data_IF_683002758892
#
_entry.id   IF_683002758892
#
_cell.length_a   1.000
_cell.length_b   1.000
_cell.length_c   1.000
_cell.angle_alpha   90.00
_cell.angle_beta   90.00
_cell.angle_gamma   90.00
#
_symmetry.space_group_name_H-M   'P 1'
#
loop_
_entity.id
_entity.type
_entity.pdbx_description
1 polymer ?
#
# COMPACT_ATOMS: atom_id res chain seq x y z
N UNK A 1 7.11 -27.87 -29.64
CA UNK A 1 7.40 -28.90 -28.59
C UNK A 1 6.56 -27.38 -27.39
N UNK A 2 5.86 -28.69 -26.22
CA UNK A 2 5.41 -27.35 -25.33
C UNK A 2 6.45 -27.42 -24.32
N UNK A 3 6.72 -26.16 -23.52
CA UNK A 3 7.60 -26.42 -22.43
C UNK A 3 7.07 -26.45 -21.13
N UNK A 4 7.09 -27.43 -20.41
CA UNK A 4 6.50 -27.46 -18.70
C UNK A 4 7.58 -26.16 -17.64
N UNK A 5 6.98 -25.58 -16.99
CA UNK A 5 7.53 -25.48 -16.08
C UNK A 5 6.61 -25.69 -14.46
N UNK A 6 6.99 -26.98 -14.16
CA UNK A 6 5.88 -27.40 -12.68
C UNK A 6 6.32 -26.40 -11.78
N UNK A 7 5.38 -26.40 -10.73
CA UNK A 7 5.35 -25.57 -9.69
C UNK A 7 4.96 -26.35 -8.71
N UNK A 8 5.37 -26.59 -7.33
CA UNK A 8 5.05 -27.35 -6.22
C UNK A 8 4.45 -26.14 -5.28
N UNK A 9 3.98 -26.40 -4.62
CA UNK A 9 3.25 -25.39 -3.41
C UNK A 9 3.53 -26.15 -2.04
N UNK A 10 3.98 -25.70 -1.22
CA UNK A 10 4.15 -26.47 -0.06
C UNK A 10 3.59 -25.90 1.04
N UNK A 11 2.41 -25.81 0.69
CA UNK A 11 1.26 -25.78 1.96
C UNK A 11 1.44 -26.34 2.88
N UNK A 12 1.19 -24.91 3.90
CA UNK A 12 1.25 -24.51 5.47
C UNK A 12 2.70 -24.48 6.11
N UNK A 13 3.42 -24.63 5.71
CA UNK A 13 5.32 -24.88 5.62
C UNK A 13 5.45 -24.26 7.06
N UNK A 14 4.95 -22.75 7.62
CA UNK A 14 4.98 -21.99 8.80
C UNK A 14 4.54 -23.02 10.56
N UNK A 15 3.95 -24.29 9.96
CA UNK A 15 3.55 -25.22 10.79
C UNK A 15 3.99 -26.62 10.41
N UNK A 16 4.62 -27.27 9.46
CA UNK A 16 5.18 -28.19 8.57
C UNK A 16 6.36 -28.48 9.25
N UNK A 17 6.57 -29.81 9.79
CA UNK A 17 7.94 -30.21 10.01
C UNK A 17 9.31 -30.09 8.89
N UNK A 18 9.58 -29.30 8.79
CA UNK A 18 10.86 -28.63 8.18
C UNK A 18 11.87 -29.76 7.60
N UNK A 19 12.84 -30.15 8.88
CA UNK A 19 13.65 -30.83 8.82
C UNK A 19 13.11 -32.15 8.34
N UNK A 20 12.15 -33.11 9.05
CA UNK A 20 11.39 -34.56 9.03
C UNK A 20 10.65 -34.66 8.00
N UNK A 21 10.07 -33.83 7.31
CA UNK A 21 9.36 -33.95 6.03
C UNK A 21 9.71 -33.04 5.01
N UNK A 22 9.41 -31.94 5.13
CA UNK A 22 9.73 -30.77 4.04
C UNK A 22 10.93 -30.99 2.99
N UNK A 23 12.19 -30.65 4.01
CA UNK A 23 13.53 -31.14 3.52
C UNK A 23 13.67 -32.52 2.61
N UNK A 24 13.57 -33.39 3.39
CA UNK A 24 13.21 -34.66 2.49
C UNK A 24 12.76 -34.77 1.56
N UNK A 25 11.59 -34.39 1.21
CA UNK A 25 10.89 -33.91 0.50
C UNK A 25 11.27 -33.35 -0.79
N UNK A 26 11.49 -32.20 -0.49
CA UNK A 26 12.49 -31.36 -0.92
C UNK A 26 13.46 -31.37 -1.91
N UNK A 27 14.14 -32.51 -1.63
CA UNK A 27 15.34 -33.30 -1.71
C UNK A 27 14.93 -34.40 -2.99
N UNK A 28 14.03 -35.33 -2.31
CA UNK A 28 13.09 -36.04 -3.43
C UNK A 28 12.93 -34.95 -5.09
N UNK A 29 12.33 -33.67 -4.76
CA UNK A 29 12.07 -33.42 -5.85
C UNK A 29 13.06 -32.75 -6.92
N UNK A 30 14.47 -32.36 -5.79
CA UNK A 30 15.03 -32.04 -6.58
C UNK A 30 15.96 -32.75 -7.70
N UNK A 31 15.65 -34.46 -7.01
CA UNK A 31 16.40 -35.87 -7.93
C UNK A 31 15.72 -35.93 -9.05
N UNK A 32 14.21 -35.74 -8.67
CA UNK A 32 13.31 -35.95 -10.42
C UNK A 32 13.32 -34.59 -11.33
N UNK A 33 13.79 -33.89 -10.59
CA UNK A 33 14.19 -32.25 -11.50
C UNK A 33 15.77 -33.15 -12.55
N UNK A 34 16.45 -33.27 -11.32
CA UNK A 34 17.93 -33.79 -12.41
C UNK A 34 17.63 -35.06 -12.97
N UNK A 35 16.68 -35.70 -13.14
CA UNK A 35 16.50 -36.92 -13.74
C UNK A 35 15.63 -36.66 -14.89
N UNK A 36 15.06 -36.33 -14.61
CA UNK A 36 13.72 -35.46 -16.16
C UNK A 36 14.71 -34.61 -16.53
N UNK A 37 15.12 -33.84 -15.92
CA UNK A 37 16.37 -32.58 -16.13
C UNK A 37 15.05 -31.47 -17.20
N UNK A 38 13.88 -30.94 -16.08
CA UNK A 38 12.77 -30.25 -15.77
C UNK A 38 12.82 -29.37 -14.17
N UNK A 39 12.93 -27.72 -14.58
CA UNK A 39 13.21 -27.37 -13.49
C UNK A 39 11.90 -27.42 -12.99
N UNK A 40 12.03 -27.69 -11.28
CA UNK A 40 10.20 -27.52 -10.56
C UNK A 40 10.43 -26.50 -10.28
N UNK A 41 9.81 -25.13 -9.96
CA UNK A 41 9.89 -24.35 -8.90
C UNK A 41 9.17 -24.35 -7.32
N UNK A 42 9.91 -24.59 -6.22
CA UNK A 42 9.26 -24.68 -5.14
C UNK A 42 8.48 -23.28 -4.15
N UNK A 43 7.08 -22.90 -3.95
CA UNK A 43 6.37 -22.13 -3.47
C UNK A 43 6.16 -22.42 -1.81
N UNK A 44 6.69 -21.69 -0.96
CA UNK A 44 6.59 -21.87 0.62
C UNK A 44 5.68 -21.24 0.81
N UNK A 45 3.90 -21.93 1.10
CA UNK A 45 3.55 -20.77 1.67
C UNK A 45 3.12 -20.89 2.83
N UNK A 46 3.28 -19.64 3.65
CA UNK A 46 2.56 -18.95 4.78
C UNK A 46 1.73 -19.02 4.68
N UNK A 47 0.42 -20.59 4.67
CA UNK A 47 -1.32 -20.58 4.41
C UNK A 47 -1.67 -19.78 5.74
N UNK A 48 -1.07 -19.84 7.18
CA UNK A 48 -1.70 -19.36 8.18
C UNK A 48 -1.56 -17.36 8.61
N UNK A 49 -0.75 -17.47 7.67
CA UNK A 49 0.25 -15.68 8.03
C UNK A 49 1.27 -15.95 9.36
N UNK A 50 1.36 -17.26 9.49
CA UNK A 50 2.09 -17.19 11.03
C UNK A 50 3.33 -16.94 11.10
N UNK A 51 3.86 -16.92 9.83
CA UNK A 51 5.62 -16.73 9.77
C UNK A 51 5.76 -15.62 10.38
N UNK A 52 7.31 -15.54 10.72
CA UNK A 52 8.03 -14.03 11.46
C UNK A 52 9.21 -14.23 10.88
N UNK A 53 9.57 -12.83 10.58
CA UNK A 53 10.20 -12.42 10.15
C UNK A 53 12.04 -11.88 10.57
N UNK A 54 12.02 -12.53 11.42
CA UNK A 54 13.18 -12.39 12.08
C UNK A 54 13.69 -13.75 12.53
N UNK A 55 15.37 -13.39 12.54
CA UNK A 55 16.55 -15.12 12.42
C UNK A 55 16.25 -15.83 13.46
N UNK A 56 16.00 -15.14 14.35
CA UNK A 56 15.81 -16.25 16.20
C UNK A 56 14.78 -16.79 16.12
N UNK A 57 13.46 -16.71 14.80
CA UNK A 57 12.19 -16.89 15.43
C UNK A 57 12.59 -18.83 15.45
N UNK A 58 11.91 -19.23 16.07
CA UNK A 58 11.78 -21.12 15.92
C UNK A 58 11.07 -21.22 14.92
N UNK A 59 11.82 -22.53 14.43
CA UNK A 59 11.21 -23.49 13.09
C UNK A 59 10.27 -24.14 13.56
N UNK A 60 9.10 -24.29 12.46
CA UNK A 60 8.92 -23.97 11.56
C UNK A 60 8.15 -22.16 10.97
N UNK A 61 8.09 -21.56 11.85
CA UNK A 61 8.07 -20.24 12.09
C UNK A 61 9.06 -19.12 11.30
N UNK A 62 10.32 -19.22 11.36
CA UNK A 62 11.16 -18.28 10.77
C UNK A 62 10.65 -18.22 9.36
N UNK A 63 10.56 -16.99 9.00
CA UNK A 63 10.85 -16.72 7.43
C UNK A 63 12.52 -17.22 6.86
N UNK A 64 13.09 -16.40 7.69
CA UNK A 64 14.62 -16.97 7.35
C UNK A 64 15.24 -18.05 7.10
N UNK A 65 14.55 -19.31 8.11
CA UNK A 65 15.28 -20.24 8.63
C UNK A 65 14.84 -20.86 7.66
N UNK A 66 13.49 -20.97 7.07
CA UNK A 66 12.51 -21.61 6.20
C UNK A 66 13.45 -21.60 4.81
N UNK A 67 13.85 -19.83 4.51
CA UNK A 67 14.15 -19.82 2.93
C UNK A 67 15.65 -20.71 3.32
N UNK A 68 16.35 -20.50 3.93
CA UNK A 68 17.38 -20.92 4.76
C UNK A 68 17.89 -22.39 4.18
N UNK A 69 16.71 -22.92 4.71
CA UNK A 69 16.63 -24.43 4.79
C UNK A 69 16.41 -25.24 3.31
N UNK A 70 16.04 -24.21 2.46
CA UNK A 70 15.18 -24.64 0.77
C UNK A 70 16.69 -24.23 0.34
N UNK A 71 17.36 -23.05 0.56
CA UNK A 71 18.60 -23.04 -0.22
C UNK A 71 19.68 -24.14 0.14
N UNK A 72 19.90 -24.37 1.35
CA UNK A 72 20.97 -24.88 1.69
C UNK A 72 20.89 -26.54 2.41
N UNK A 73 19.76 -26.56 2.63
CA UNK A 73 19.78 -27.97 3.09
C UNK A 73 18.74 -29.05 1.78
N UNK A 74 17.64 -28.18 1.21
CA UNK A 74 17.47 -28.77 0.24
C UNK A 74 18.02 -28.62 -1.40
N UNK A 75 19.29 -27.65 -1.39
CA UNK A 75 19.49 -27.62 -2.65
C UNK A 75 19.11 -26.26 -3.33
N UNK A 76 18.07 -26.16 -3.42
CA UNK A 76 17.12 -25.25 -4.27
C UNK A 76 18.30 -23.82 -4.95
N UNK A 77 18.53 -24.05 -5.60
CA UNK A 77 18.66 -22.78 -6.62
C UNK A 77 17.64 -21.84 -6.15
N UNK A 78 18.29 -20.65 -5.57
CA UNK A 78 16.79 -18.90 -5.52
C UNK A 78 16.26 -18.64 -6.28
N UNK A 79 16.32 -19.06 -7.66
CA UNK A 79 15.69 -18.71 -8.80
C UNK A 79 14.58 -19.70 -9.18
N UNK A 80 14.64 -20.61 -8.57
CA UNK A 80 13.33 -21.83 -7.93
C UNK A 80 12.65 -21.83 -6.42
N UNK A 81 12.66 -20.78 -5.74
CA UNK A 81 12.41 -20.61 -4.95
C UNK A 81 11.34 -19.26 -4.58
N UNK A 82 10.08 -19.41 -4.26
CA UNK A 82 8.91 -18.22 -4.04
C UNK A 82 8.41 -18.01 -2.82
N UNK A 83 7.71 -17.35 -2.06
CA UNK A 83 7.48 -17.11 -1.10
C UNK A 83 5.79 -16.69 -1.27
N UNK A 84 4.46 -17.42 -1.16
CA UNK A 84 3.30 -17.00 -0.90
C UNK A 84 2.71 -16.75 0.57
N UNK A 85 2.53 -15.62 0.97
CA UNK A 85 1.48 -15.24 2.68
C UNK A 85 0.52 -14.37 2.14
N UNK A 86 -0.06 -14.76 3.83
CA UNK A 86 -1.07 -14.64 4.13
C UNK A 86 -1.08 -13.34 5.14
N UNK A 87 -1.85 -12.49 5.68
CA UNK A 87 -1.96 -11.59 6.31
C UNK A 87 -2.71 -11.23 7.99
N UNK A 88 -2.80 -12.62 8.49
CA UNK A 88 -3.31 -12.75 9.19
C UNK A 88 -3.06 -11.89 10.78
N UNK A 89 -1.49 -11.76 10.65
CA UNK A 89 -0.66 -11.30 11.70
C UNK A 89 -0.36 -10.03 11.34
N UNK A 90 -1.07 -9.34 10.40
CA UNK A 90 -0.02 -8.17 9.39
C UNK A 90 1.45 -8.25 8.95
N UNK A 91 1.77 -9.68 8.73
CA UNK A 91 3.11 -9.85 8.53
C UNK A 91 3.41 -9.89 6.47
N UNK A 92 2.22 -10.18 6.43
CA UNK A 92 2.74 -10.57 5.13
C UNK A 92 4.25 -9.68 4.02
N UNK A 93 3.69 -8.48 4.35
CA UNK A 93 4.73 -7.35 3.23
C UNK A 93 6.24 -7.97 4.09
N UNK A 94 6.31 -7.66 5.23
CA UNK A 94 7.67 -7.99 5.99
C UNK A 94 8.37 -9.40 6.12
N UNK A 95 7.38 -10.61 6.08
CA UNK A 95 7.58 -12.39 5.88
C UNK A 95 7.98 -12.29 3.93
N UNK A 96 7.76 -11.64 3.22
CA UNK A 96 7.35 -11.42 1.94
C UNK A 96 8.97 -10.49 1.64
N UNK A 97 9.42 -9.22 1.70
CA UNK A 97 10.55 -8.83 1.99
C UNK A 97 12.02 -9.85 2.63
N UNK A 98 11.48 -10.44 3.53
CA UNK A 98 12.47 -11.23 4.28
C UNK A 98 12.43 -12.46 3.16
N UNK A 99 11.72 -12.58 2.57
CA UNK A 99 11.85 -14.39 1.91
C UNK A 99 12.63 -13.59 0.69
N UNK A 100 12.72 -12.33 -0.11
CA UNK A 100 13.83 -12.45 -0.34
C UNK A 100 15.32 -11.79 -0.08
N UNK A 101 14.87 -11.25 1.13
CA UNK A 101 16.00 -10.61 1.33
C UNK A 101 17.43 -12.06 1.67
N UNK A 102 16.90 -13.50 2.00
CA UNK A 102 17.27 -14.38 2.18
C UNK A 102 16.92 -15.45 1.08
N UNK A 103 16.84 -14.88 0.01
CA UNK A 103 16.95 -15.76 -1.58
C UNK A 103 16.27 -16.24 -2.19
N UNK A 104 14.80 -16.04 -1.77
CA UNK A 104 13.31 -16.49 -2.66
C UNK A 104 13.60 -15.18 -3.75
N UNK A 105 12.94 -15.75 -5.68
CA UNK A 105 13.30 -15.28 -6.15
C UNK A 105 11.85 -14.00 -6.73
N UNK A 106 10.89 -14.55 -6.18
CA UNK A 106 9.69 -14.16 -6.35
C UNK A 106 8.72 -14.06 -5.29
N UNK A 107 7.75 -13.52 -5.11
CA UNK A 107 6.42 -13.16 -3.74
C UNK A 107 5.23 -13.35 -4.72
N UNK A 108 4.11 -14.46 -3.85
CA UNK A 108 3.10 -14.55 -5.17
C UNK A 108 2.46 -13.36 -4.28
N UNK A 109 1.70 -11.64 -5.23
CA UNK A 109 0.91 -11.26 -4.62
C UNK A 109 -0.26 -10.90 -5.04
N UNK A 110 -1.36 -10.22 -4.58
CA UNK A 110 -2.55 -9.77 -5.35
C UNK A 110 -2.83 -8.31 -5.38
N UNK A 111 -3.13 -7.86 -6.19
CA UNK A 111 -3.95 -6.42 -6.06
C UNK A 111 -4.83 -6.57 -4.90
N UNK A 112 -4.21 -4.51 -4.24
CA UNK A 112 -4.71 -4.58 -2.97
C UNK A 112 -4.54 -5.42 -2.11
N UNK A 113 -3.89 -6.80 -1.63
CA UNK A 113 -3.99 -7.90 -0.73
C UNK A 113 -5.64 -8.51 -0.71
N UNK A 114 -6.27 -8.40 -1.69
CA UNK A 114 -7.32 -9.13 -2.09
C UNK A 114 -6.70 -10.69 -2.06
N UNK A 115 -7.56 -11.63 -0.93
CA UNK A 115 -7.62 -12.96 -0.90
C UNK A 115 -8.63 -13.22 0.03
N UNK A 116 -7.74 -14.92 1.05
CA UNK A 116 -8.78 -15.32 2.21
C UNK A 116 -8.71 -14.83 3.12
N UNK A 117 -10.00 -14.71 3.99
CA UNK A 117 -9.43 -14.55 5.31
C UNK A 117 -9.01 -12.80 5.51
N UNK A 118 -8.13 -12.56 5.79
CA UNK A 118 -7.31 -10.87 5.69
C UNK A 118 -6.41 -10.39 4.95
N UNK A 119 -6.40 -11.69 3.80
CA UNK A 119 -5.73 -11.01 2.22
C UNK A 119 -4.57 -11.73 1.82
N UNK A 120 -3.39 -11.46 1.32
CA UNK A 120 -2.59 -11.93 0.73
C UNK A 120 -1.46 -10.65 0.77
N UNK A 121 -0.32 -11.08 0.25
CA UNK A 121 0.45 -10.08 0.38
C UNK A 121 0.24 -8.84 -0.87
N UNK A 122 0.31 -7.82 -0.59
CA UNK A 122 -0.73 -6.30 -1.51
C UNK A 122 0.79 -6.42 -2.24
N UNK A 123 0.24 -6.75 -3.75
CA UNK A 123 1.21 -6.56 -4.66
C UNK A 123 2.11 -4.96 -4.56
N UNK A 124 1.24 -3.57 -4.75
CA UNK A 124 1.25 -2.34 -4.42
C UNK A 124 2.56 -1.81 -3.63
N UNK A 125 2.17 -2.90 -2.33
CA UNK A 125 3.28 -2.64 -1.40
C UNK A 125 4.85 -3.35 -1.56
N UNK A 126 4.85 -4.64 -2.32
CA UNK A 126 6.04 -5.20 -2.81
C UNK A 126 6.56 -4.10 -3.78
N UNK A 127 5.87 -3.78 -4.71
CA UNK A 127 6.32 -2.76 -5.51
C UNK A 127 7.36 -1.45 -4.99
N UNK A 128 6.65 -1.54 -3.84
CA UNK A 128 7.86 0.46 -3.36
C UNK A 128 8.50 -0.77 -1.98
N UNK A 129 8.31 -1.95 -1.68
CA UNK A 129 9.67 -2.35 -0.72
C UNK A 129 10.37 -3.02 -2.11
N UNK A 130 10.20 -3.37 -3.49
CA UNK A 130 11.41 -3.21 -4.37
C UNK A 130 12.34 -2.25 -4.58
N UNK A 131 11.58 -0.79 -5.05
CA UNK A 131 11.92 0.40 -4.70
C UNK A 131 12.75 0.83 -3.72
N UNK A 132 12.44 0.58 -2.58
CA UNK A 132 13.13 0.96 -1.19
C UNK A 132 14.58 0.08 -1.42
N UNK A 133 14.38 -1.57 -1.31
CA UNK A 133 15.52 -2.42 -1.68
C UNK A 133 16.81 -1.35 -2.35
N UNK A 134 15.85 -1.36 -4.18
CA UNK A 134 17.30 -1.21 -5.30
C UNK A 134 17.39 -0.23 -5.08
N UNK A 135 16.42 0.67 -4.85
CA UNK A 135 16.76 2.66 -4.42
C UNK A 135 16.32 3.01 -6.43
N UNK A 136 15.65 2.42 -6.78
CA UNK A 136 14.98 2.28 -8.53
C UNK A 136 13.60 1.51 -8.86
N UNK A 137 13.11 1.74 -9.41
CA UNK A 137 11.58 1.11 -9.56
C UNK A 137 11.98 0.33 -10.93
N UNK A 138 12.91 0.81 -11.84
CA UNK A 138 13.70 -0.24 -13.02
C UNK A 138 12.16 -0.01 -14.32
N UNK A 139 11.85 1.18 -14.37
CA UNK A 139 11.09 1.36 -15.25
C UNK A 139 9.54 1.06 -15.13
N UNK A 140 9.20 0.57 -13.87
CA UNK A 140 7.81 0.27 -13.55
C UNK A 140 7.25 1.68 -13.38
N UNK A 141 5.68 1.51 -13.86
CA UNK A 141 4.89 3.19 -13.58
C UNK A 141 3.98 2.77 -12.52
N UNK A 142 4.35 3.46 -11.57
CA UNK A 142 2.99 3.45 -10.65
C UNK A 142 2.28 4.28 -10.49
N UNK A 143 2.02 4.83 -11.22
CA UNK A 143 0.60 5.98 -10.68
C UNK A 143 -0.12 5.04 -11.86
N UNK A 144 -0.32 3.59 -12.27
CA UNK A 144 -1.36 2.80 -12.39
C UNK A 144 -2.14 2.23 -10.93
N UNK A 145 -1.59 2.38 -10.09
CA UNK A 145 -1.87 1.69 -9.19
C UNK A 145 -2.99 2.38 -8.40
N UNK A 146 -3.57 3.53 -8.84
CA UNK A 146 -4.27 4.80 -8.17
C UNK A 146 -5.34 4.53 -9.55
N UNK A 147 -5.09 4.49 -10.69
CA UNK A 147 -5.88 3.85 -11.62
C UNK A 147 -6.93 2.12 -11.66
N UNK A 148 -6.03 1.69 -10.99
CA UNK A 148 -6.40 0.63 -10.69
C UNK A 148 -7.09 0.03 -9.48
N UNK A 149 -7.05 0.96 -8.44
CA UNK A 149 -7.68 1.44 -7.39
C UNK A 149 -9.27 1.58 -7.67
N UNK A 150 -9.23 2.78 -8.66
CA UNK A 150 -10.56 3.49 -8.91
C UNK A 150 -11.20 2.52 -10.27
N UNK A 151 -11.00 1.88 -10.36
CA UNK A 151 -11.31 0.51 -11.28
C UNK A 151 -11.76 -0.67 -10.78
N UNK A 152 -11.26 -0.73 -9.80
CA UNK A 152 -11.84 -1.77 -8.59
C UNK A 152 -12.78 -1.46 -8.16
N UNK A 153 -13.27 -0.20 -7.73
CA UNK A 153 -14.18 0.78 -6.47
C UNK A 153 -15.29 0.87 -7.87
N UNK A 154 -15.32 1.36 -8.79
CA UNK A 154 -16.26 1.55 -10.08
C UNK A 154 -16.54 0.24 -10.83
N UNK A 155 -16.02 -0.25 -11.37
CA UNK A 155 -16.14 -1.85 -12.16
C UNK A 155 -16.64 -2.84 -11.17
N UNK A 156 -16.04 -3.02 -10.40
CA UNK A 156 -15.84 -4.21 -9.70
C UNK A 156 -17.09 -3.96 -8.35
N UNK A 157 -17.06 -2.95 -7.67
CA UNK A 157 -17.54 -2.95 -6.53
C UNK A 157 -16.70 -2.94 -5.44
N UNK A 158 -15.66 -3.11 -5.31
CA UNK A 158 -14.54 -3.57 -4.12
C UNK A 158 -14.27 -1.90 -3.60
N UNK A 159 -14.99 -2.09 -2.41
CA UNK A 159 -14.27 -0.87 -1.60
C UNK A 159 -13.55 -1.08 -1.03
N UNK A 160 -11.97 -0.17 -1.33
CA UNK A 160 -11.32 0.25 -0.86
C UNK A 160 -10.81 0.84 0.64
N UNK A 161 -10.84 -0.26 1.72
CA UNK A 161 -10.00 0.41 3.18
C UNK A 161 -9.76 2.05 3.00
N UNK A 162 -10.32 3.14 3.57
CA UNK A 162 -9.67 4.58 3.32
C UNK A 162 -8.56 4.78 3.62
N UNK A 163 -8.03 3.85 4.55
CA UNK A 163 -6.44 3.82 5.24
C UNK A 163 -5.78 3.33 4.41
N UNK A 164 -5.91 2.31 3.41
CA UNK A 164 -4.85 1.07 3.21
C UNK A 164 -3.43 1.80 2.44
N UNK A 165 -2.62 1.40 2.86
CA UNK A 165 -1.32 2.33 1.91
C UNK A 165 -1.38 2.17 0.87
N UNK A 166 -0.78 3.16 0.25
CA UNK A 166 -0.72 3.76 -1.42
C UNK A 166 -2.27 4.13 -2.02
N UNK A 167 -3.67 3.35 -1.74
CA UNK A 167 -4.45 3.06 -2.33
C UNK A 167 -5.60 4.00 -1.67
N UNK A 168 -6.19 4.10 -0.49
CA UNK A 168 -6.93 4.32 0.60
C UNK A 168 -6.62 5.50 0.19
N UNK A 169 -8.27 6.26 -0.63
CA UNK A 169 -8.46 8.08 -0.25
C UNK A 169 -7.70 8.53 1.17
N UNK A 170 -7.43 8.43 1.90
CA UNK A 170 -6.63 8.94 3.56
C UNK A 170 -5.48 8.45 3.23
N UNK A 171 -5.12 7.87 2.62
CA UNK A 171 -3.48 7.09 2.74
C UNK A 171 -2.83 8.43 3.65
N UNK A 172 -2.41 9.10 2.42
CA UNK A 172 -1.72 10.62 2.87
C UNK A 172 -1.97 12.12 3.14
N UNK A 173 -3.07 11.64 3.99
CA UNK A 173 -4.11 12.84 4.85
C UNK A 173 -3.27 12.89 6.15
N UNK A 174 -2.77 14.49 6.09
CA UNK A 174 -2.35 14.79 7.05
C UNK A 174 -3.11 15.74 8.07
N UNK A 175 -3.37 15.59 9.73
CA UNK A 175 -4.45 16.33 9.91
C UNK A 175 -4.05 17.25 11.37
N UNK A 176 -2.98 17.10 12.03
CA UNK A 176 -2.47 18.14 12.89
C UNK A 176 -2.16 19.30 12.28
N UNK A 177 -2.71 20.21 12.81
CA UNK A 177 -2.25 21.56 12.05
C UNK A 177 -0.67 21.80 11.96
N UNK A 178 -0.29 21.54 13.08
CA UNK A 178 1.74 21.96 12.90
C UNK A 178 2.16 20.77 11.35
N UNK A 179 1.76 20.07 11.55
CA UNK A 179 2.48 18.60 10.32
C UNK A 179 1.56 19.62 8.95
N UNK A 180 0.49 20.11 8.92
CA UNK A 180 -0.20 20.51 7.53
C UNK A 180 0.79 22.02 7.02
N UNK A 181 0.85 22.50 8.42
CA UNK A 181 1.86 24.02 8.23
C UNK A 181 3.28 23.23 7.47
N UNK A 182 4.07 22.42 8.12
CA UNK A 182 5.29 21.97 7.56
C UNK A 182 5.17 21.50 6.40
N UNK A 183 4.00 20.40 5.89
CA UNK A 183 3.38 20.71 4.50
C UNK A 183 3.51 21.16 3.39
N UNK A 184 2.51 22.09 3.94
CA UNK A 184 2.73 23.43 3.08
C UNK A 184 3.63 23.63 2.43
N UNK A 185 4.68 24.21 3.54
CA UNK A 185 5.97 24.85 2.98
C UNK A 185 6.81 23.71 2.60
N UNK A 186 7.24 22.90 2.81
CA UNK A 186 8.20 21.94 2.22
C UNK A 186 7.40 20.10 2.39
N UNK A 187 6.68 19.12 1.10
CA UNK A 187 6.14 18.55 1.80
C UNK A 187 7.20 17.48 1.44
N UNK A 188 8.09 17.23 1.67
CA UNK A 188 9.10 16.56 2.57
C UNK A 188 9.00 16.49 4.00
N UNK A 189 8.84 16.86 4.60
CA UNK A 189 8.69 17.12 6.10
C UNK A 189 7.97 15.82 6.63
N UNK A 190 6.60 16.02 6.04
CA UNK A 190 6.06 14.73 6.16
C UNK A 190 5.97 14.02 5.65
N UNK A 191 5.77 13.83 3.77
CA UNK A 191 5.90 12.91 2.88
C UNK A 191 7.64 12.28 2.64
N UNK A 192 7.46 11.10 3.11
CA UNK A 192 9.09 11.04 2.67
C UNK A 192 9.26 10.33 1.02
N UNK A 193 8.38 10.32 -0.01
CA UNK A 193 8.42 10.41 -0.86
C UNK A 193 7.29 11.37 -1.56
N UNK A 194 7.41 11.95 -2.87
CA UNK A 194 6.77 12.51 -3.86
C UNK A 194 5.32 11.63 -4.21
N UNK A 195 4.07 11.55 -3.45
CA UNK A 195 2.84 10.85 -4.20
C UNK A 195 1.89 11.03 -5.06
N UNK A 196 2.42 12.62 -5.60
CA UNK A 196 1.87 13.29 -6.46
C UNK A 196 2.49 12.39 -7.79
N UNK A 197 3.92 12.39 -7.63
CA UNK A 197 4.94 12.03 -8.59
C UNK A 197 4.57 10.40 -8.69
N UNK A 198 4.57 9.64 -7.98
CA UNK A 198 4.57 7.99 -7.89
C UNK A 198 3.04 7.73 -7.90
N UNK A 199 2.14 8.24 -7.53
CA UNK A 199 0.74 7.65 -7.49
C UNK A 199 -0.50 8.80 -8.09
N UNK A 200 -0.20 9.83 -8.37
CA UNK A 200 -1.15 10.69 -9.06
C UNK A 200 -1.97 11.17 -7.82
N UNK A 201 -1.53 11.11 -6.15
CA UNK A 201 -2.33 11.73 -5.53
C UNK A 201 -1.50 12.48 -4.66
N UNK A 202 -1.74 13.96 -4.61
CA UNK A 202 -1.06 15.00 -4.18
C UNK A 202 -1.55 14.57 -2.45
N UNK A 203 -0.55 15.16 -1.40
CA UNK A 203 -0.51 14.84 -0.27
C UNK A 203 -1.75 16.03 0.39
N UNK A 204 -2.99 15.04 1.23
CA UNK A 204 -4.13 16.13 1.60
C UNK A 204 -4.18 16.51 2.93
N UNK A 205 -4.56 18.03 2.92
CA UNK A 205 -4.91 17.94 4.92
C UNK A 205 -6.31 18.40 5.15
N UNK A 206 -6.57 17.84 5.78
CA UNK A 206 -7.89 17.77 6.44
C UNK A 206 -8.11 18.51 7.16
N UNK A 207 -9.23 19.05 6.66
CA UNK A 207 -9.52 20.51 7.59
C UNK A 207 -10.30 20.31 9.28
N UNK A 208 -9.97 20.74 10.28
CA UNK A 208 -10.69 20.73 11.52
C UNK A 208 -10.43 21.86 11.97
N UNK A 209 -10.81 21.85 13.78
CA UNK A 209 -10.60 23.30 14.66
C UNK A 209 -9.50 23.85 14.03
N UNK A 210 -8.74 23.27 14.34
CA UNK A 210 -6.87 23.66 14.29
C UNK A 210 -6.47 24.19 13.11
N UNK A 211 -7.36 24.39 11.86
CA UNK A 211 -7.21 24.78 9.97
C UNK A 211 -7.48 25.92 10.00
N UNK A 212 -6.24 26.85 9.56
CA UNK A 212 -6.46 28.03 9.12
C UNK A 212 -7.00 28.50 7.80
N UNK A 213 -7.44 29.70 7.49
CA UNK A 213 -7.52 30.20 5.94
C UNK A 213 -6.50 29.13 5.24
N UNK A 214 -5.28 29.09 5.20
CA UNK A 214 -4.28 28.42 3.95
C UNK A 214 -4.46 26.95 4.42
N UNK A 215 -4.76 26.76 5.25
CA UNK A 215 -5.06 24.83 5.67
C UNK A 215 -6.23 25.18 4.56
N UNK A 216 -7.60 25.84 4.59
CA UNK A 216 -8.80 25.46 3.72
C UNK A 216 -8.57 25.48 2.04
N UNK A 217 -7.95 27.00 1.85
CA UNK A 217 -7.56 26.70 0.73
C UNK A 217 -6.77 26.25 -0.08
N UNK A 218 -5.92 25.62 0.79
CA UNK A 218 -5.14 24.14 0.05
C UNK A 218 -6.42 22.98 0.23
N UNK A 219 -6.79 23.11 0.98
CA UNK A 219 -7.85 21.33 0.66
C UNK A 219 -8.71 21.97 -0.58
N UNK A 220 -9.44 22.85 -0.88
CA UNK A 220 -9.83 23.30 -2.22
C UNK A 220 -9.07 23.59 -3.28
N UNK A 221 -7.77 23.86 -2.99
CA UNK A 221 -7.04 23.99 -4.35
C UNK A 221 -6.65 22.70 -4.39
N UNK A 222 -6.48 21.32 -3.48
CA UNK A 222 -5.93 20.50 -4.33
C UNK A 222 -6.74 19.48 -4.48
N UNK A 223 -7.94 19.19 -3.29
CA UNK A 223 -9.48 18.27 -3.57
C UNK A 223 -9.81 18.64 -5.35
N UNK A 224 -10.07 20.22 -5.85
CA UNK A 224 -10.54 20.27 -7.20
C UNK A 224 -9.44 20.19 -8.02
N UNK A 225 -8.20 19.80 -7.69
CA UNK A 225 -7.35 20.20 -8.88
C UNK A 225 -6.53 20.96 -9.67
N UNK A 226 -6.99 22.64 -8.84
CA UNK A 226 -6.73 23.69 -9.50
C UNK A 226 -5.84 24.24 -9.95
N UNK A 227 -5.76 24.22 -11.33
CA UNK A 227 -4.61 24.84 -12.14
C UNK A 227 -3.63 26.43 -10.98
N UNK A 228 -2.54 26.72 -11.23
CA UNK A 228 -1.99 27.49 -10.35
C UNK A 228 -2.65 29.16 -10.85
N UNK A 229 -3.24 29.34 -11.81
CA UNK A 229 -3.55 30.69 -12.11
C UNK A 229 -5.30 30.41 -11.83
N UNK A 230 -6.02 29.37 -11.54
CA UNK A 230 -7.24 29.37 -10.85
C UNK A 230 -7.38 28.86 -9.45
N UNK A 231 -6.04 29.00 -8.97
CA UNK A 231 -6.18 28.81 -6.93
C UNK A 231 -6.53 29.76 -6.36
N UNK A 232 -7.70 29.45 -5.78
CA UNK A 232 -8.41 30.10 -4.41
C UNK A 232 -7.15 30.51 -3.61
N UNK A 233 -7.13 31.88 -3.46
CA UNK A 233 -6.62 32.63 -2.35
C UNK A 233 -7.24 32.39 -0.89
N UNK A 234 -6.08 32.06 -0.12
CA UNK A 234 -6.69 32.23 1.69
C UNK A 234 -7.30 33.42 2.30
N UNK A 235 -7.28 34.30 1.38
CA UNK A 235 -7.79 35.51 2.12
C UNK A 235 -9.46 35.51 1.31
N UNK A 236 -9.81 35.16 -0.08
CA UNK A 236 -10.50 35.53 -0.57
C UNK A 236 -12.23 35.00 0.46
N UNK A 237 -13.00 35.64 -0.12
CA UNK A 237 -14.24 35.75 0.84
C UNK A 237 -14.85 34.30 0.82
N UNK A 238 -14.88 33.18 -0.12
CA UNK A 238 -15.22 31.85 -0.10
C UNK A 238 -14.65 31.49 0.95
N UNK A 239 -12.91 31.50 1.14
CA UNK A 239 -12.55 30.61 2.45
C UNK A 239 -12.85 30.77 3.51
N UNK A 240 -12.89 32.22 3.67
CA UNK A 240 -13.48 33.10 4.88
C UNK A 240 -15.38 32.12 5.45
N UNK A 241 -16.04 32.31 4.42
CA UNK A 241 -17.10 31.33 4.65
C UNK A 241 -16.72 30.21 5.04
N UNK A 242 -16.46 29.27 4.30
CA UNK A 242 -15.70 27.92 5.05
C UNK A 242 -15.40 28.05 6.17
N UNK A 243 -14.06 28.73 6.34
CA UNK A 243 -14.20 29.05 8.02
C UNK A 243 -14.88 29.53 8.71
N UNK A 244 -15.72 30.45 8.69
CA UNK A 244 -16.22 30.63 9.98
C UNK A 244 -17.64 29.56 10.24
N UNK A 245 -17.53 29.08 8.97
CA UNK A 245 -19.33 27.62 9.06
C UNK A 245 -18.18 26.13 10.05
N UNK A 246 -16.84 26.18 10.19
CA UNK A 246 -15.60 25.46 10.19
C UNK A 246 -15.69 25.86 12.20
N UNK A 247 -15.59 26.76 12.49
CA UNK A 247 -15.35 27.46 13.60
C UNK A 247 -16.45 27.32 14.55
N UNK A 248 -18.08 27.56 13.41
CA UNK A 248 -19.63 27.12 14.18
C UNK A 248 -19.63 25.90 14.55
N UNK A 249 -19.57 24.65 13.65
CA UNK A 249 -19.20 23.21 13.83
C UNK A 249 -18.71 22.92 15.49
N UNK A 250 -17.69 23.57 15.66
CA UNK A 250 -16.79 22.98 16.43
C UNK A 250 -16.73 23.47 17.77
N UNK A 251 -17.55 24.98 17.69
CA UNK A 251 -17.94 25.70 18.82
C UNK A 251 -18.79 24.99 19.26
N UNK A 252 -20.04 24.41 18.66
CA UNK A 252 -21.32 23.56 18.92
C UNK A 252 -20.80 22.45 19.78
N UNK A 253 -19.71 22.24 19.71
CA UNK A 253 -19.12 20.73 20.50
C UNK A 253 -18.80 19.42 19.60
N UNK A 254 -18.95 20.07 18.29
CA UNK A 254 -18.00 18.87 17.00
C UNK A 254 -16.51 18.37 17.79
N UNK A 255 -16.44 16.69 18.06
CA UNK A 255 -14.91 16.52 18.52
C UNK A 255 -14.52 15.72 17.28
N UNK A 256 -15.19 15.61 16.28
CA UNK A 256 -14.57 14.37 15.00
C UNK A 256 -14.11 15.47 13.68
N UNK A 257 -12.77 15.30 12.81
CA UNK A 257 -12.78 15.75 11.85
C UNK A 257 -13.78 16.02 10.64
N UNK A 258 -14.05 16.98 10.25
CA UNK A 258 -14.76 17.38 8.56
C UNK A 258 -14.55 16.01 7.94
N UNK A 259 -15.99 15.86 6.80
CA UNK A 259 -15.62 15.16 6.34
C UNK A 259 -15.18 15.44 4.42
N UNK A 260 -15.29 14.98 3.52
CA UNK A 260 -15.06 15.71 2.35
C UNK A 260 -16.65 15.88 1.95
N UNK A 261 -17.35 15.10 2.07
CA UNK A 261 -18.68 15.62 2.17
C UNK A 261 -19.52 16.61 2.34
N UNK A 262 -19.05 16.72 3.81
CA UNK A 262 -19.70 18.37 4.78
C UNK A 262 -18.77 19.23 3.76
N UNK A 263 -17.55 19.01 3.91
CA UNK A 263 -16.80 20.37 3.25
C UNK A 263 -17.47 20.60 1.76
N UNK A 264 -17.71 19.67 0.92
CA UNK A 264 -17.88 20.22 -0.66
C UNK A 264 -19.50 21.21 -0.38
N UNK A 265 -20.08 20.40 0.42
CA UNK A 265 -21.58 21.19 0.61
C UNK A 265 -21.49 22.25 1.29
N UNK A 266 -20.45 22.79 2.04
CA UNK A 266 -20.45 24.44 2.37
C UNK A 266 -19.53 24.78 1.61
N UNK A 267 -18.18 24.22 0.55
CA UNK A 267 -18.01 25.28 -0.38
C UNK A 267 -18.80 25.31 -1.45
N UNK A 268 -20.04 24.25 -1.78
CA UNK A 268 -21.01 24.91 -2.61
C UNK A 268 -21.95 25.75 -2.70
N UNK A 269 -22.63 25.75 -1.36
CA UNK A 269 -23.46 26.92 -0.67
C UNK A 269 -22.55 28.27 -0.79
N UNK A 270 -21.10 28.18 -0.64
CA UNK A 270 -20.27 29.57 -0.02
C UNK A 270 -19.82 30.03 -1.81
N UNK A 271 -19.70 29.35 -2.33
CA UNK A 271 -19.28 29.44 -3.87
C UNK A 271 -20.71 30.49 -4.52
N UNK A 272 -22.31 29.43 -4.22
CA UNK A 272 -23.14 30.35 -4.87
C UNK A 272 -23.28 31.50 -4.11
N UNK A 273 -23.38 32.02 -2.70
CA UNK A 273 -23.32 33.34 -2.19
C UNK A 273 -22.04 34.40 -2.61
N UNK A 274 -20.61 33.74 -2.84
CA UNK A 274 -19.83 34.81 -3.12
C UNK A 274 -19.56 34.85 -5.09
N UNK A 275 -20.30 34.01 -5.72
CA UNK A 275 -20.30 33.81 -7.10
C UNK A 275 -18.98 33.37 -7.46
N UNK A 276 -18.23 33.17 -6.63
CA UNK A 276 -17.17 31.80 -7.03
C UNK A 276 -17.12 31.42 -7.70
N UNK A 277 -16.77 30.55 -9.02
CA UNK A 277 -16.61 29.09 -9.82
C UNK A 277 -15.58 28.28 -9.79
N UNK A 278 -16.14 27.19 -9.07
CA UNK A 278 -14.86 26.18 -9.17
C UNK A 278 -14.89 25.17 -9.95
N UNK A 279 -13.93 25.21 -11.34
CA UNK A 279 -14.28 24.58 -12.59
C UNK A 279 -13.34 23.37 -12.09
N UNK A 280 -13.74 22.47 -11.87
CA UNK A 280 -13.28 20.84 -11.94
C UNK A 280 -12.99 20.10 -13.36
N UNK A 281 -11.54 20.00 -13.77
CA UNK A 281 -11.07 19.43 -14.17
C UNK A 281 -11.73 18.18 -14.57
N UNK A 282 -12.73 17.24 -15.76
CA UNK A 282 -12.80 15.89 -15.95
C UNK A 282 -12.19 15.14 -15.88
#
# INVERSE_FOLDING_TARGET
EISISPRCHLEDITRADIYGYVIPFCLELKNMMDYYNIPIKVRCCDTMGYGVNYPGAVIPRSVPGIIYGMRVHAGFPSELIEWHGHNDFYKAVSNSTTAWLYGASGVNCSLFGIGERTGNTPLEAMVFEYAQLRGTLDGMDTTVITELAEYYEKEIGYKVPSRTPFVGKNFNVTRAGIHADGLLKNEEIYNIFDTEKFLKRPALVSVSNTSGLAGIAHWINTYFRLKKEDMVDKNSELVHMVKAWVDKEYESGRVTVLTDEELLRVIADACEKTGVQIVQEA
#
